data_IF_643531319208
#
_entry.id   IF_643531319208
#
_cell.length_a   1.000
_cell.length_b   1.000
_cell.length_c   1.000
_cell.angle_alpha   90.00
_cell.angle_beta   90.00
_cell.angle_gamma   90.00
#
_symmetry.space_group_name_H-M   'P 1'
#
loop_
_entity.id
_entity.type
_entity.pdbx_description
1 polymer ?
#
# COMPACT_ATOMS: atom_id res chain seq x y z
N UNK A 1 -4.32 -25.84 -32.13
CA UNK A 1 -4.06 -24.42 -31.66
C UNK A 1 -4.71 -24.27 -29.99
N UNK A 2 -3.80 -24.03 -29.04
CA UNK A 2 -4.00 -24.17 -28.20
C UNK A 2 -3.84 -22.78 -27.07
N UNK A 3 -5.34 -22.59 -27.10
CA UNK A 3 -5.96 -20.87 -26.37
C UNK A 3 -5.08 -21.40 -24.60
N UNK A 4 -3.95 -20.95 -24.62
CA UNK A 4 -3.20 -20.66 -23.06
C UNK A 4 -4.50 -19.66 -22.47
N UNK A 5 -5.15 -21.00 -21.40
CA UNK A 5 -6.12 -20.51 -20.69
C UNK A 5 -5.11 -19.33 -19.57
N UNK A 6 -5.50 -18.23 -19.53
CA UNK A 6 -4.90 -17.10 -18.66
C UNK A 6 -5.69 -17.64 -17.53
N UNK A 7 -5.04 -18.31 -16.42
CA UNK A 7 -5.97 -18.03 -15.45
C UNK A 7 -6.25 -16.94 -14.82
N UNK A 8 -7.23 -16.29 -14.26
CA UNK A 8 -7.35 -15.22 -13.82
C UNK A 8 -6.91 -15.49 -12.39
N UNK A 9 -6.05 -14.15 -12.12
CA UNK A 9 -5.38 -14.29 -10.28
C UNK A 9 -6.82 -14.35 -9.68
N UNK A 10 -7.30 -15.83 -9.13
CA UNK A 10 -8.12 -15.69 -7.75
C UNK A 10 -7.62 -14.39 -6.65
N UNK A 11 -8.09 -13.66 -6.71
CA UNK A 11 -7.47 -12.63 -5.85
C UNK A 11 -8.73 -13.04 -4.91
N UNK A 12 -7.96 -13.18 -3.86
CA UNK A 12 -9.60 -13.73 -2.57
C UNK A 12 -10.35 -12.36 -2.46
N UNK A 13 -11.64 -12.43 -2.52
CA UNK A 13 -12.98 -11.07 -2.68
C UNK A 13 -12.91 -10.17 -1.42
N UNK A 14 -11.92 -10.68 -0.78
CA UNK A 14 -11.81 -9.68 0.48
C UNK A 14 -10.69 -9.05 0.47
N UNK A 15 -9.37 -9.58 -0.27
CA UNK A 15 -7.88 -8.69 0.45
C UNK A 15 -7.63 -7.77 0.05
N UNK A 16 -7.57 -6.58 0.76
CA UNK A 16 -7.06 -5.15 0.39
C UNK A 16 -6.01 -5.30 0.02
N UNK A 17 -5.20 -4.06 -0.26
CA UNK A 17 -3.98 -3.82 -0.57
C UNK A 17 -3.47 -2.42 0.17
N UNK A 18 -2.81 -2.50 0.95
CA UNK A 18 -2.21 -0.99 1.49
C UNK A 18 -0.70 -0.57 1.08
N UNK A 19 -1.09 0.19 0.12
CA UNK A 19 0.20 0.76 -0.80
C UNK A 19 0.82 2.10 0.00
N UNK A 20 2.04 1.75 0.27
CA UNK A 20 2.78 2.82 0.87
C UNK A 20 3.86 3.80 0.13
N UNK A 21 3.43 4.67 -0.24
CA UNK A 21 4.65 5.40 -1.51
C UNK A 21 5.99 6.23 -0.85
N UNK A 22 7.08 5.53 -0.96
CA UNK A 22 7.71 6.02 0.12
C UNK A 22 8.76 7.24 -0.87
N UNK A 23 8.84 7.87 0.40
CA UNK A 23 9.98 8.87 -0.17
C UNK A 23 11.14 8.70 -1.23
N UNK A 24 11.69 9.25 -2.08
CA UNK A 24 12.79 8.75 -3.17
C UNK A 24 14.32 9.90 -2.97
N UNK A 25 13.82 10.88 -2.27
CA UNK A 25 14.26 11.75 -2.30
C UNK A 25 15.90 11.61 -1.24
N UNK A 26 17.38 12.14 -1.94
CA UNK A 26 18.52 11.72 -1.53
C UNK A 26 18.21 12.54 -0.34
N UNK A 27 18.56 11.81 1.20
CA UNK A 27 18.93 12.35 2.68
C UNK A 27 18.08 11.86 3.46
N UNK A 28 16.94 11.18 3.08
CA UNK A 28 16.03 10.67 3.78
C UNK A 28 15.91 9.11 4.33
N UNK A 29 17.01 8.85 4.33
CA UNK A 29 17.50 7.74 4.50
C UNK A 29 16.62 6.43 6.42
N UNK A 30 17.24 7.73 7.04
CA UNK A 30 16.21 7.59 8.00
C UNK A 30 14.98 7.14 8.47
N UNK A 31 14.31 7.94 7.43
CA UNK A 31 12.74 8.58 7.23
C UNK A 31 12.26 7.39 6.55
N UNK A 32 13.33 6.73 5.39
CA UNK A 32 12.93 5.57 4.30
C UNK A 32 13.65 4.26 5.68
N UNK A 33 14.19 3.96 6.59
CA UNK A 33 14.63 3.12 7.02
C UNK A 33 13.38 2.29 8.16
N UNK A 34 12.85 3.53 8.40
CA UNK A 34 11.78 3.43 9.97
C UNK A 34 10.32 3.40 8.90
N UNK A 35 10.03 3.97 7.82
CA UNK A 35 8.66 4.01 7.03
C UNK A 35 8.92 1.80 6.54
N UNK A 36 10.44 1.24 6.11
CA UNK A 36 10.37 0.12 5.98
C UNK A 36 10.20 -1.02 7.39
N UNK A 37 10.34 -0.46 8.53
CA UNK A 37 9.76 -1.13 9.62
C UNK A 37 8.47 -1.19 9.78
N UNK A 38 7.83 0.15 9.52
CA UNK A 38 6.34 0.23 10.00
C UNK A 38 6.03 -0.67 8.81
N UNK A 39 6.01 -0.46 7.51
CA UNK A 39 5.55 -1.88 6.53
C UNK A 39 5.46 -2.81 7.22
N UNK A 40 6.82 -3.25 7.55
CA UNK A 40 6.96 -4.99 7.89
C UNK A 40 6.00 -4.95 8.98
N UNK A 41 5.98 -4.27 10.46
CA UNK A 41 4.95 -4.01 11.36
C UNK A 41 3.53 -4.09 10.76
N UNK A 42 2.83 -3.47 10.18
CA UNK A 42 1.80 -3.49 9.25
C UNK A 42 1.07 -4.73 8.25
N UNK A 43 2.12 -5.21 8.15
CA UNK A 43 2.16 -6.10 7.12
C UNK A 43 1.73 -7.44 8.25
N UNK A 44 2.48 -7.40 9.18
CA UNK A 44 2.43 -8.70 9.91
C UNK A 44 0.94 -8.23 11.32
N UNK A 45 1.23 -7.31 11.20
CA UNK A 45 -0.34 -7.03 12.11
C UNK A 45 -1.90 -6.72 11.84
N UNK A 46 -1.58 -6.79 9.92
CA UNK A 46 -3.02 -6.84 9.47
C UNK A 46 -2.93 -8.43 8.82
N UNK A 47 -2.40 -9.52 8.67
CA UNK A 47 -1.84 -10.44 8.13
C UNK A 47 -2.66 -10.36 6.70
N UNK A 48 -2.86 -12.13 6.43
CA UNK A 48 -3.50 -11.98 5.06
C UNK A 48 -4.32 -11.53 4.51
N UNK A 49 -5.68 -10.51 5.40
CA UNK A 49 -6.61 -9.82 5.00
C UNK A 49 -5.98 -8.46 4.34
N UNK A 50 -4.76 -8.28 4.20
CA UNK A 50 -4.19 -6.72 3.93
C UNK A 50 -3.33 -6.74 3.21
N UNK A 51 -2.43 -6.94 2.04
CA UNK A 51 -1.22 -7.10 1.30
C UNK A 51 -0.65 -5.68 1.18
N UNK A 52 0.48 -5.07 2.18
CA UNK A 52 1.16 -3.76 1.92
C UNK A 52 2.33 -4.21 1.21
N UNK A 53 1.95 -3.04 0.19
CA UNK A 53 2.96 -2.56 -0.94
C UNK A 53 3.91 -1.28 -0.49
N UNK A 54 5.59 -1.85 -1.18
CA UNK A 54 5.98 -0.71 -0.71
C UNK A 54 6.17 -0.13 -2.47
N UNK A 55 5.56 1.34 -2.61
CA UNK A 55 5.71 1.86 -3.79
C UNK A 55 6.70 2.98 -3.92
N UNK A 56 8.04 2.80 -4.49
CA UNK A 56 9.17 4.04 -4.57
C UNK A 56 8.73 4.76 -6.37
N UNK A 57 8.55 5.81 -6.39
CA UNK A 57 8.55 6.41 -7.59
C UNK A 57 9.60 6.01 -8.82
N UNK A 58 10.90 5.98 -8.49
CA UNK A 58 11.92 5.39 -9.19
C UNK A 58 11.85 4.09 -10.18
N UNK A 59 11.35 3.45 -9.09
CA UNK A 59 10.49 1.83 -9.81
C UNK A 59 9.36 1.93 -10.33
N UNK A 60 8.31 2.72 -9.51
CA UNK A 60 7.00 2.77 -10.43
C UNK A 60 6.38 3.76 -10.50
N UNK A 61 7.20 4.48 -11.69
CA UNK A 61 6.46 6.00 -11.89
C UNK A 61 5.11 6.44 -12.23
N UNK A 62 4.73 5.00 -12.87
CA UNK A 62 3.35 4.95 -13.71
C UNK A 62 2.41 4.85 -12.39
N UNK A 63 2.67 4.18 -11.06
CA UNK A 63 1.36 3.93 -10.24
C UNK A 63 1.43 5.22 -9.38
N UNK A 64 2.45 5.91 -8.69
CA UNK A 64 2.71 7.25 -8.67
C UNK A 64 1.46 8.23 -8.66
N UNK A 65 2.19 8.28 -10.48
CA UNK A 65 1.27 9.30 -11.48
C UNK A 65 -0.22 8.61 -10.89
N UNK A 66 -0.31 7.31 -11.72
CA UNK A 66 -1.75 7.38 -11.15
C UNK A 66 -2.75 7.63 -9.98
N UNK A 67 -2.08 7.37 -8.60
CA UNK A 67 -2.74 7.72 -8.01
C UNK A 67 -3.05 9.33 -7.50
N UNK A 68 -2.09 10.23 -8.10
CA UNK A 68 -1.86 11.82 -7.68
C UNK A 68 -1.24 11.55 -6.53
N UNK A 69 -0.02 11.06 -6.37
CA UNK A 69 1.09 11.33 -5.36
C UNK A 69 2.11 12.35 -5.64
N UNK A 70 1.94 13.75 -4.69
CA UNK A 70 2.10 14.56 -5.12
C UNK A 70 3.56 14.88 -3.78
N UNK A 71 2.96 13.85 -2.49
CA UNK A 71 3.62 14.34 -1.49
C UNK A 71 3.64 12.78 -0.73
N UNK A 72 5.05 12.32 -0.70
CA UNK A 72 5.74 11.31 0.15
C UNK A 72 6.38 11.54 1.66
N UNK A 73 5.88 10.38 2.33
CA UNK A 73 5.06 9.46 2.56
C UNK A 73 3.82 9.27 1.81
N UNK A 74 2.85 8.61 1.49
CA UNK A 74 1.76 8.72 1.56
C UNK A 74 0.95 7.15 1.58
N UNK A 75 0.06 7.12 2.15
CA UNK A 75 -0.43 5.64 2.63
C UNK A 75 -2.13 5.27 2.16
N UNK A 76 -2.07 4.54 0.95
CA UNK A 76 -3.21 4.39 0.35
C UNK A 76 -3.80 2.81 0.20
N UNK A 77 -5.16 2.92 1.31
CA UNK A 77 -5.81 1.60 1.08
C UNK A 77 -6.40 1.38 -0.55
N UNK A 78 -6.52 0.25 -0.65
CA UNK A 78 -7.31 0.01 -2.13
C UNK A 78 -8.18 -1.28 -1.74
N UNK A 79 -8.84 -1.42 -1.69
CA UNK A 79 -10.28 -2.43 -1.97
C UNK A 79 -10.81 -2.64 -3.57
N UNK A 80 -10.35 -4.18 -4.02
CA UNK A 80 -11.52 -4.45 -5.21
C UNK A 80 -11.12 -3.06 -6.24
N UNK A 81 -9.88 -2.75 -6.42
CA UNK A 81 -9.65 -1.72 -7.11
C UNK A 81 -9.35 -0.77 -7.28
N UNK A 82 -10.73 -0.15 -5.69
CA UNK A 82 -11.15 1.12 -5.20
C UNK A 82 -10.17 1.94 -4.81
N UNK A 83 -9.59 2.96 -4.18
CA UNK A 83 -9.14 3.77 -3.20
C UNK A 83 -10.33 4.11 -2.34
N UNK A 84 -10.30 3.42 -0.76
CA UNK A 84 -11.61 3.67 -0.10
C UNK A 84 -10.60 4.27 1.29
N UNK A 85 -9.32 4.52 1.61
CA UNK A 85 -8.58 5.43 2.01
C UNK A 85 -7.40 5.92 2.02
N UNK A 86 -6.91 7.37 2.28
CA UNK A 86 -5.81 8.11 1.61
C UNK A 86 -5.15 8.67 3.37
N UNK A 87 -3.85 8.53 3.48
CA UNK A 87 -3.22 9.50 4.69
C UNK A 87 -1.81 9.86 4.24
N UNK A 88 -1.89 11.21 4.40
CA UNK A 88 -0.69 11.89 3.30
C UNK A 88 0.58 12.18 4.86
N UNK A 89 1.76 11.89 4.72
CA UNK A 89 2.52 12.05 5.15
C UNK A 89 2.63 10.98 6.30
N UNK A 90 3.63 11.17 7.21
CA UNK A 90 4.31 9.70 8.16
C UNK A 90 3.16 9.68 9.12
N UNK A 91 2.63 8.71 9.87
CA UNK A 91 1.75 8.06 10.72
C UNK A 91 1.88 6.96 11.31
N UNK A 92 1.65 6.59 12.61
CA UNK A 92 2.23 5.53 13.84
C UNK A 92 0.94 4.17 13.30
N UNK A 93 1.81 3.51 13.25
CA UNK A 93 1.07 1.97 13.26
C UNK A 93 -0.06 1.96 14.06
N UNK A 94 -0.33 2.18 15.00
CA UNK A 94 -2.42 1.45 15.97
C UNK A 94 -3.08 2.88 14.94
N UNK A 95 -2.70 3.71 14.17
CA UNK A 95 -3.58 4.68 13.51
C UNK A 95 -3.60 4.14 12.73
N UNK A 96 -2.89 3.97 11.89
CA UNK A 96 -2.95 3.11 10.23
C UNK A 96 -4.08 1.86 10.51
N UNK A 97 -3.64 1.24 11.20
CA UNK A 97 -4.43 -0.10 11.67
C UNK A 97 -5.83 0.44 11.50
N UNK A 98 -6.09 1.30 12.63
CA UNK A 98 -7.35 1.37 13.13
C UNK A 98 -8.48 1.86 11.78
N UNK A 99 -7.70 2.68 11.08
CA UNK A 99 -8.39 3.70 9.86
C UNK A 99 -7.95 2.27 8.54
N UNK A 100 -7.85 1.36 8.37
CA UNK A 100 -7.35 0.12 7.67
C UNK A 100 -8.34 -0.96 8.21
N UNK A 101 -8.85 -1.01 9.49
CA UNK A 101 -9.85 -1.88 9.98
C UNK A 101 -11.16 -1.13 9.76
N UNK A 102 -11.42 -0.07 10.20
CA UNK A 102 -12.87 0.80 9.72
C UNK A 102 -12.99 0.82 8.49
N UNK A 103 -12.22 0.59 7.38
CA UNK A 103 -12.67 0.15 6.00
C UNK A 103 -13.19 -0.76 5.44
N UNK A 104 -12.81 -2.43 6.46
CA UNK A 104 -13.12 -3.70 6.42
C UNK A 104 -13.93 -4.05 6.47
N UNK A 105 -14.77 -3.90 7.49
CA UNK A 105 -16.03 -4.41 8.25
C UNK A 105 -17.28 -3.36 7.86
N UNK A 106 -17.74 -3.18 6.26
CA UNK A 106 -18.71 -3.74 5.66
C UNK A 106 -19.23 -5.13 5.05
#
# INVERSE_FOLDING_TARGET
MEFTVSHPIQIPSQSADLLIFMPSAPGENTLIASLHSLADLLQNLLGTTVHVFKIDEMTYPGIVKSFDIFKTPTFVLVQRGVEVWRQIGMSDAPTIIKAVKNQLTD
#
